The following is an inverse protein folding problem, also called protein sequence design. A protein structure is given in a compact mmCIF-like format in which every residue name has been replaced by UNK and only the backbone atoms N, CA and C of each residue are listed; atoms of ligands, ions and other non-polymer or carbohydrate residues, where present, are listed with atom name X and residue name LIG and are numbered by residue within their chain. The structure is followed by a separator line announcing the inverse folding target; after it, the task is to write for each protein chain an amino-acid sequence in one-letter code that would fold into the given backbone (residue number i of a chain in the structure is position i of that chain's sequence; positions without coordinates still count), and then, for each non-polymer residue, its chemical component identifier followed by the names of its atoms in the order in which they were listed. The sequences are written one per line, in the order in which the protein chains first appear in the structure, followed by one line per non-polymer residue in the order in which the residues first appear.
data_IF_432330661164
#
_entry.id   IF_432330661164
#
_cell.length_a   1.000
_cell.length_b   1.000
_cell.length_c   1.000
_cell.angle_alpha   90.00
_cell.angle_beta   90.00
_cell.angle_gamma   90.00
#
_symmetry.space_group_name_H-M   'P 1'
#
loop_
_entity.id
_entity.type
_entity.pdbx_description
1 polymer ?
#
# COMPACT_ATOMS: atom_id res chain seq x y z
N UNK A 1 32.74 -7.44 -13.48
CA UNK A 1 31.68 -6.99 -12.46
C UNK A 1 31.84 -6.53 -11.17
N UNK A 2 32.07 -4.80 -11.41
CA UNK A 2 32.05 -4.06 -10.09
C UNK A 2 31.55 -4.73 -8.64
N UNK A 3 32.10 -5.02 -7.81
CA UNK A 3 32.18 -5.72 -6.29
C UNK A 3 31.38 -4.35 -5.83
N UNK A 4 30.10 -3.71 -5.48
CA UNK A 4 29.74 -3.23 -4.27
C UNK A 4 30.31 -3.39 -3.26
N UNK A 5 30.66 -2.12 -2.83
CA UNK A 5 31.31 -2.37 -1.35
C UNK A 5 30.45 -2.27 -0.12
N UNK A 6 30.16 -3.42 0.25
CA UNK A 6 29.09 -3.59 1.66
C UNK A 6 29.72 -2.50 2.57
N UNK A 7 28.60 -1.72 3.20
CA UNK A 7 28.23 -0.82 4.22
C UNK A 7 27.39 -0.67 4.93
N UNK A 8 27.65 -0.54 6.14
CA UNK A 8 26.91 -0.51 7.25
C UNK A 8 25.78 0.47 7.20
N UNK A 9 24.35 0.09 7.60
CA UNK A 9 23.22 0.74 7.82
C UNK A 9 23.69 1.91 8.75
N UNK A 10 23.06 2.93 8.28
CA UNK A 10 23.08 4.03 9.03
C UNK A 10 21.10 4.84 8.66
N UNK A 11 21.21 5.78 9.26
CA UNK A 11 19.82 6.35 9.46
C UNK A 11 19.33 6.99 8.07
N UNK A 12 20.10 7.15 7.15
CA UNK A 12 19.83 7.77 6.09
C UNK A 12 19.24 6.61 5.23
N UNK A 13 19.59 5.12 5.59
CA UNK A 13 19.03 3.75 4.83
C UNK A 13 17.05 4.14 5.26
N UNK A 14 17.03 4.89 6.13
CA UNK A 14 15.57 4.54 6.56
C UNK A 14 15.00 4.91 5.29
N UNK A 15 15.24 6.23 5.00
CA UNK A 15 14.45 6.75 3.89
C UNK A 15 14.65 5.76 2.25
N UNK A 16 15.56 5.13 2.29
CA UNK A 16 15.75 3.92 1.20
C UNK A 16 14.64 3.03 1.42
N UNK A 17 14.06 2.50 2.86
CA UNK A 17 13.37 0.84 3.03
C UNK A 17 11.88 1.43 2.25
N UNK A 18 11.68 0.43 1.60
CA UNK A 18 10.07 0.15 1.48
C UNK A 18 9.60 -1.06 2.10
N UNK A 19 9.29 -0.99 3.06
CA UNK A 19 8.61 -1.72 4.14
C UNK A 19 7.14 -1.77 3.08
N UNK A 20 7.38 -3.64 3.47
CA UNK A 20 6.09 -4.55 3.44
C UNK A 20 5.28 -4.77 4.24
N UNK A 21 3.65 -4.66 4.38
CA UNK A 21 2.86 -4.71 5.29
C UNK A 21 1.75 -4.70 5.09
N UNK A 22 0.65 -6.07 5.90
CA UNK A 22 -0.37 -6.09 5.85
C UNK A 22 -0.81 -6.64 4.19
N UNK A 23 0.03 -7.93 4.04
CA UNK A 23 -0.41 -8.81 2.74
C UNK A 23 -1.89 -9.48 3.49
N UNK A 24 -2.44 -9.70 2.56
CA UNK A 24 -3.76 -10.71 2.36
C UNK A 24 -3.98 -11.17 1.14
N UNK A 25 -4.16 -12.42 1.01
CA UNK A 25 -4.57 -13.14 -0.12
C UNK A 25 -5.79 -13.29 -0.75
N UNK A 26 -6.30 -12.67 -2.10
CA UNK A 26 -7.29 -12.62 -2.78
C UNK A 26 -8.50 -13.76 -2.40
N UNK A 27 -9.67 -14.07 -2.42
CA UNK A 27 -10.67 -14.99 -2.18
C UNK A 27 -10.24 -16.27 -3.38
N UNK A 28 -9.99 -15.64 -4.39
CA UNK A 28 -9.93 -16.66 -5.20
C UNK A 28 -8.12 -17.33 -5.62
N UNK A 29 -7.42 -16.83 -4.39
CA UNK A 29 -5.80 -17.21 -4.48
C UNK A 29 -5.01 -16.45 -5.55
N UNK A 30 -5.16 -15.78 -6.57
CA UNK A 30 -4.07 -15.13 -7.72
C UNK A 30 -3.54 -14.21 -7.25
N UNK A 31 -4.40 -13.49 -6.34
CA UNK A 31 -3.66 -12.28 -6.45
C UNK A 31 -3.36 -11.93 -4.63
N UNK A 32 -2.16 -11.23 -4.35
CA UNK A 32 -2.00 -11.19 -2.22
C UNK A 32 -1.60 -9.15 -3.03
N UNK A 33 -2.59 -8.63 -2.13
CA UNK A 33 -2.33 -7.34 -1.70
C UNK A 33 -1.77 -7.03 -0.84
N UNK A 34 -1.09 -6.25 -0.57
CA UNK A 34 -0.05 -5.43 0.07
C UNK A 34 -0.15 -4.15 0.49
N UNK A 35 0.58 -3.52 1.75
CA UNK A 35 1.01 -2.27 1.35
C UNK A 35 2.33 -1.97 1.32
N UNK A 36 2.98 -0.87 0.52
CA UNK A 36 4.21 -0.55 0.96
C UNK A 36 3.96 0.90 1.63
N UNK A 37 4.91 0.48 2.56
CA UNK A 37 4.82 1.79 3.40
C UNK A 37 7.06 2.73 3.04
N UNK A 38 6.79 4.22 2.68
CA UNK A 38 8.32 4.35 2.42
C UNK A 38 8.22 5.80 3.42
N UNK A 39 9.07 6.29 3.54
CA UNK A 39 9.44 7.52 4.60
C UNK A 39 10.22 8.56 3.91
N UNK A 40 9.43 9.96 3.34
CA UNK A 40 10.16 10.93 2.87
C UNK A 40 11.12 11.88 3.29
N UNK A 41 12.35 12.23 2.65
CA UNK A 41 13.40 12.20 3.32
C UNK A 41 13.25 14.08 3.83
N UNK A 42 12.55 14.60 2.93
CA UNK A 42 12.47 16.02 3.27
C UNK A 42 11.54 16.56 4.21
N UNK A 43 10.13 15.91 4.35
CA UNK A 43 9.54 16.06 4.99
C UNK A 43 9.28 14.95 6.59
N UNK A 44 9.99 14.10 6.44
CA UNK A 44 9.83 12.90 7.57
C UNK A 44 8.96 12.38 7.98
N UNK A 45 7.57 12.59 7.02
CA UNK A 45 6.26 11.66 6.97
C UNK A 45 6.54 10.65 6.12
N UNK A 46 5.76 9.71 6.95
CA UNK A 46 5.31 8.28 6.27
C UNK A 46 4.09 8.21 5.21
N UNK A 47 4.14 7.83 4.19
CA UNK A 47 3.23 7.32 3.02
C UNK A 47 3.12 6.01 3.09
N UNK A 48 1.90 5.21 2.73
CA UNK A 48 1.57 3.78 2.58
C UNK A 48 0.64 3.86 0.84
N UNK A 49 1.14 2.86 0.41
CA UNK A 49 -0.11 2.88 -0.40
C UNK A 49 -0.15 1.10 -0.74
N UNK A 50 -1.19 1.06 -1.16
CA UNK A 50 -1.99 -0.82 -1.83
C UNK A 50 -0.92 -1.02 -3.17
N UNK A 51 -0.28 -2.24 -2.97
CA UNK A 51 0.16 -2.90 -4.30
C UNK A 51 -0.35 -3.91 -4.14
N UNK A 52 -0.44 -5.10 -4.85
CA UNK A 52 -1.20 -6.19 -6.08
C UNK A 52 -0.12 -6.69 -6.24
N UNK A 53 0.43 -8.29 -6.30
CA UNK A 53 1.43 -9.19 -6.93
C UNK A 53 0.19 -10.79 -7.35
N UNK A 54 0.79 -10.80 -8.47
CA UNK A 54 -0.25 -12.40 -8.76
C UNK A 54 0.89 -13.62 -7.45
N UNK A 55 0.12 -14.20 -7.55
CA UNK A 55 0.59 -15.57 -6.86
C UNK A 55 1.44 -16.31 -7.56
N UNK A 56 1.12 -16.70 -9.32
CA UNK A 56 1.75 -17.69 -9.63
C UNK A 56 2.97 -17.19 -10.42
N UNK A 57 2.77 -16.11 -10.98
CA UNK A 57 3.80 -15.62 -12.11
C UNK A 57 3.56 -14.06 -12.03
N UNK A 58 4.51 -13.34 -11.82
CA UNK A 58 4.11 -12.11 -12.11
C UNK A 58 5.27 -10.51 -11.66
N UNK A 59 4.61 -9.84 -11.37
CA UNK A 59 5.58 -8.38 -10.61
C UNK A 59 4.34 -7.67 -10.06
N UNK A 60 4.86 -7.23 -8.75
CA UNK A 60 3.95 -6.32 -7.92
C UNK A 60 3.66 -4.96 -9.34
N UNK A 61 2.32 -4.66 -8.78
CA UNK A 61 2.27 -3.14 -9.68
C UNK A 61 1.30 -2.25 -8.19
N UNK A 62 1.68 -1.32 -8.02
CA UNK A 62 1.30 -0.13 -7.55
C UNK A 62 -0.21 0.21 -7.69
N UNK A 63 -1.14 -0.01 -6.64
CA UNK A 63 -2.60 0.12 -7.02
C UNK A 63 -3.49 1.54 -6.44
N UNK A 64 -2.74 1.90 -5.57
CA UNK A 64 -3.19 2.99 -5.16
C UNK A 64 -1.44 4.37 -5.05
N UNK A 65 -2.22 5.32 -5.64
CA UNK A 65 -0.72 6.80 -5.64
C UNK A 65 -1.16 7.83 -4.57
N UNK A 66 -0.39 8.58 -4.31
CA UNK A 66 -0.16 9.72 -3.56
C UNK A 66 0.53 9.86 -2.45
N UNK A 67 0.51 11.20 -1.63
CA UNK A 67 1.05 11.04 -0.60
C UNK A 67 0.29 10.71 0.93
N UNK A 68 -0.72 10.03 0.90
CA UNK A 68 -1.33 9.59 2.23
C UNK A 68 -1.06 8.31 2.57
N UNK A 69 -1.60 7.70 3.55
CA UNK A 69 -1.50 6.49 4.31
C UNK A 69 -2.67 5.69 4.28
N UNK A 70 -2.38 4.70 2.64
CA UNK A 70 -3.57 3.64 2.78
C UNK A 70 -3.14 2.27 3.53
N UNK A 71 -3.82 1.82 3.99
CA UNK A 71 -3.29 0.92 5.32
C UNK A 71 -4.41 -0.37 5.30
N UNK A 72 -4.11 -1.72 6.06
CA UNK A 72 -5.18 -2.44 6.01
C UNK A 72 -6.17 -2.78 5.23
N UNK A 73 -5.63 -3.10 4.24
CA UNK A 73 -6.53 -3.91 3.02
C UNK A 73 -7.55 -5.02 3.07
N UNK A 74 -8.53 -5.41 2.77
CA UNK A 74 -9.11 -6.28 2.79
C UNK A 74 -9.85 -6.37 1.67
N UNK A 75 -9.98 -7.57 1.16
CA UNK A 75 -10.80 -8.27 0.00
C UNK A 75 -12.43 -8.51 -0.01
N UNK A 76 -13.26 -7.64 -1.05
CA UNK A 76 -14.69 -8.67 -0.76
C UNK A 76 -14.77 -9.83 -0.79
N UNK A 77 -15.68 -10.51 -0.48
CA UNK A 77 -15.73 -11.87 -0.62
C UNK A 77 -15.67 -12.82 -1.68
N UNK A 78 -16.11 -11.70 -2.70
CA UNK A 78 -16.77 -11.95 -4.31
C UNK A 78 -15.10 -11.61 -5.04
N UNK A 79 -14.17 -10.93 -4.29
CA UNK A 79 -13.08 -10.80 -4.95
C UNK A 79 -13.23 -9.51 -5.73
N UNK A 80 -14.50 -8.58 -6.02
CA UNK A 80 -14.69 -7.72 -7.11
C UNK A 80 -14.17 -6.31 -6.35
N UNK A 81 -13.87 -6.31 -5.07
CA UNK A 81 -13.80 -4.94 -4.24
C UNK A 81 -12.16 -5.23 -3.43
N UNK A 82 -11.50 -4.12 -2.83
CA UNK A 82 -10.59 -4.34 -1.76
C UNK A 82 -10.86 -2.73 -0.81
N UNK A 83 -11.03 -3.32 0.32
CA UNK A 83 -11.62 -2.10 1.36
C UNK A 83 -10.08 -1.22 2.26
N UNK A 84 -10.33 -0.48 2.42
CA UNK A 84 -8.80 -0.30 3.25
C UNK A 84 -9.11 1.17 3.94
N UNK A 85 -8.19 1.27 4.60
CA UNK A 85 -8.44 2.96 5.87
C UNK A 85 -7.47 3.81 5.26
N UNK A 86 -7.68 4.87 4.64
CA UNK A 86 -7.32 6.13 4.18
C UNK A 86 -7.38 7.56 4.92
N UNK A 87 -6.34 8.31 4.68
CA UNK A 87 -6.30 9.51 5.26
C UNK A 87 -6.01 10.52 4.05
N UNK A 88 -6.63 10.32 2.76
CA UNK A 88 -6.51 11.15 1.51
C UNK A 88 -7.20 12.15 1.66
N UNK A 89 -8.58 12.07 2.54
CA UNK A 89 -8.76 13.62 1.85
C UNK A 89 -8.83 14.61 3.59
N UNK A 90 -8.43 13.78 4.50
CA UNK A 90 -7.66 14.20 5.91
C UNK A 90 -6.80 13.71 6.72
N UNK A 91 -5.43 14.19 6.45
CA UNK A 91 -4.28 13.30 7.47
C UNK A 91 -4.83 13.08 8.69
N UNK A 92 -5.56 13.78 9.16
CA UNK A 92 -5.69 13.90 11.03
C UNK A 92 -6.91 12.38 11.08
N UNK A 93 -7.80 12.24 9.96
CA UNK A 93 -9.26 12.19 10.38
C UNK A 93 -9.05 10.50 9.23
N UNK A 94 -8.45 9.69 9.27
CA UNK A 94 -8.78 8.34 8.90
C UNK A 94 -10.05 7.75 8.68
N UNK A 95 -10.64 7.56 7.14
CA UNK A 95 -11.76 6.79 6.76
C UNK A 95 -11.70 5.46 6.22
N UNK A 96 -12.73 4.42 6.18
CA UNK A 96 -12.74 3.53 5.20
C UNK A 96 -13.37 3.85 3.68
N UNK A 97 -12.44 3.48 3.16
CA UNK A 97 -12.57 3.70 1.38
C UNK A 97 -12.54 2.22 0.86
N UNK A 98 -13.53 1.94 -0.52
CA UNK A 98 -13.90 0.82 -0.88
C UNK A 98 -13.14 1.00 -2.64
N UNK A 99 -12.65 0.22 -3.10
CA UNK A 99 -11.58 0.81 -4.45
C UNK A 99 -11.78 -0.82 -5.12
N UNK A 100 -12.51 -0.84 -6.63
CA UNK A 100 -12.97 -1.93 -7.30
C UNK A 100 -11.11 -2.39 -7.70
N UNK A 101 -11.82 -3.68 -8.14
CA UNK A 101 -10.06 -4.50 -8.17
C UNK A 101 -9.74 -4.34 -9.74
N UNK A 102 -10.97 -4.72 -10.77
CA UNK A 102 -10.73 -4.27 -11.95
C UNK A 102 -10.90 -2.67 -12.57
N UNK A 103 -10.35 -2.33 -11.48
CA UNK A 103 -10.03 -0.39 -11.92
C UNK A 103 -11.21 0.38 -12.06
N UNK A 104 -11.16 1.73 -11.24
CA UNK A 104 -11.84 2.83 -11.30
C UNK A 104 -11.37 3.51 -10.13
N UNK A 105 -12.05 4.40 -9.74
CA UNK A 105 -11.63 5.45 -8.49
C UNK A 105 -11.85 4.45 -7.27
N UNK A 106 -11.13 4.92 -6.12
CA UNK A 106 -11.61 4.62 -4.34
C UNK A 106 -12.72 5.62 -4.43
N UNK A 107 -13.81 5.03 -3.39
CA UNK A 107 -15.26 5.58 -2.82
C UNK A 107 -14.97 5.69 -1.14
N UNK A 108 -15.12 6.89 -0.51
CA UNK A 108 -15.55 7.11 0.57
C UNK A 108 -16.74 6.31 1.15
N UNK A 109 -16.67 5.29 2.34
CA UNK A 109 -17.50 4.81 2.58
C UNK A 109 -18.25 5.10 4.33
N UNK A 110 -17.11 5.86 4.93
CA UNK A 110 -17.68 6.35 6.32
C UNK A 110 -17.58 7.93 6.13
N UNK A 111 -18.17 8.78 7.45
CA UNK A 111 -17.75 10.12 7.54
C UNK A 111 -17.65 10.23 9.02
N UNK A 112 -16.81 9.75 9.24
CA UNK A 112 -16.25 9.96 10.67
C UNK A 112 -15.69 11.34 10.91
N UNK A 113 -16.50 12.73 11.77
CA UNK A 113 -15.96 13.61 12.11
C UNK A 113 -15.07 13.67 13.82
#
# INVERSE_FOLDING_TARGET
MPTRKKQYISADDLYRFKLITDCQISPSGKHVVFCIQRVDRKTKKKYSNLWIVPTERGRAWQFTYGNQVDSQPKWSPDGKYIAFISNRDDEKQSQIYIIPFHGGEARKLTNLK
#
